data_IF_499437103062
#
_entry.id   IF_499437103062
#
_cell.length_a   1.000
_cell.length_b   1.000
_cell.length_c   1.000
_cell.angle_alpha   90.00
_cell.angle_beta   90.00
_cell.angle_gamma   90.00
#
_symmetry.space_group_name_H-M   'P 1'
#
loop_
_entity.id
_entity.type
_entity.pdbx_description
1 polymer ?
#
# COMPACT_ATOMS: atom_id res chain seq x y z
N UNK A 1 22.60 -45.74 -7.34
CA UNK A 1 23.32 -44.86 -8.53
C UNK A 1 22.07 -43.34 -8.83
N UNK A 2 21.02 -43.83 -9.26
CA UNK A 2 19.91 -42.99 -10.04
C UNK A 2 18.71 -42.16 -8.66
N UNK A 3 19.06 -43.23 -7.48
CA UNK A 3 18.32 -42.41 -6.17
C UNK A 3 19.91 -41.59 -5.55
N UNK A 4 20.87 -41.58 -5.81
CA UNK A 4 21.43 -41.00 -5.41
C UNK A 4 21.69 -39.61 -6.23
N UNK A 5 21.99 -39.57 -7.57
CA UNK A 5 21.51 -38.24 -8.29
C UNK A 5 20.14 -37.62 -8.14
N UNK A 6 19.26 -38.37 -7.94
CA UNK A 6 17.98 -37.52 -7.70
C UNK A 6 17.87 -36.76 -6.39
N UNK A 7 18.92 -37.10 -5.76
CA UNK A 7 18.74 -36.52 -4.05
C UNK A 7 19.91 -35.37 -4.56
N UNK A 8 21.11 -35.33 -5.23
CA UNK A 8 21.80 -33.99 -5.33
C UNK A 8 21.28 -33.39 -5.99
N UNK A 9 20.08 -33.71 -7.19
CA UNK A 9 19.71 -32.80 -8.04
C UNK A 9 18.58 -32.10 -6.96
N UNK A 10 17.93 -32.46 -6.39
CA UNK A 10 16.98 -31.90 -5.07
C UNK A 10 17.54 -30.94 -4.21
N UNK A 11 18.87 -31.33 -3.91
CA UNK A 11 19.42 -30.49 -2.64
C UNK A 11 20.00 -29.47 -3.60
N UNK A 12 20.36 -29.30 -4.64
CA UNK A 12 21.01 -27.71 -5.83
C UNK A 12 19.49 -27.03 -5.71
N UNK A 13 18.76 -27.86 -6.02
CA UNK A 13 17.57 -27.06 -6.28
C UNK A 13 16.92 -26.32 -5.38
N UNK A 14 17.19 -26.49 -4.59
CA UNK A 14 16.47 -25.61 -3.00
C UNK A 14 17.63 -24.75 -2.72
N UNK A 15 19.08 -24.78 -2.83
CA UNK A 15 20.45 -23.95 -2.65
C UNK A 15 19.96 -23.11 -4.06
N UNK A 16 19.58 -23.38 -4.90
CA UNK A 16 19.45 -21.76 -5.47
C UNK A 16 18.34 -21.11 -5.67
N UNK A 17 17.13 -21.67 -5.25
CA UNK A 17 16.37 -20.88 -4.71
C UNK A 17 16.45 -20.16 -3.62
N UNK A 18 17.22 -19.92 -2.81
CA UNK A 18 17.81 -19.29 -1.37
C UNK A 18 18.31 -18.20 -2.43
N UNK A 19 19.58 -18.47 -3.63
CA UNK A 19 19.64 -17.14 -3.60
C UNK A 19 19.80 -16.38 -4.84
N UNK A 20 18.58 -16.79 -5.55
CA UNK A 20 17.83 -16.17 -7.01
C UNK A 20 16.71 -15.49 -6.38
N UNK A 21 16.29 -15.78 -5.11
CA UNK A 21 15.06 -14.32 -4.72
C UNK A 21 16.23 -13.16 -3.67
N UNK A 22 15.27 -11.86 -4.05
CA UNK A 22 15.67 -10.57 -3.36
C UNK A 22 15.62 -11.02 -1.66
N UNK A 23 16.52 -10.30 -0.83
CA UNK A 23 16.08 -11.03 0.59
C UNK A 23 15.03 -9.79 1.10
N UNK A 24 14.35 -9.97 1.63
CA UNK A 24 13.19 -9.15 2.41
C UNK A 24 13.89 -7.66 2.76
N UNK A 25 13.01 -6.41 2.54
CA UNK A 25 13.58 -5.65 3.05
C UNK A 25 13.64 -5.00 4.42
N UNK A 26 14.31 -4.57 4.99
CA UNK A 26 14.72 -4.43 6.86
C UNK A 26 13.40 -4.06 6.86
N UNK A 27 12.44 -4.40 8.12
CA UNK A 27 11.29 -3.80 8.38
C UNK A 27 10.60 -2.60 8.35
N UNK A 28 11.63 -1.32 8.90
CA UNK A 28 12.00 -0.02 8.98
C UNK A 28 11.80 0.38 7.72
N UNK A 29 11.98 -0.16 6.46
CA UNK A 29 11.75 0.11 5.27
C UNK A 29 10.49 -0.02 4.70
N UNK A 30 9.88 -0.80 4.85
CA UNK A 30 8.34 -1.28 4.84
C UNK A 30 7.30 -1.01 5.86
N UNK A 31 5.90 -0.83 4.87
CA UNK A 31 4.59 -0.11 5.62
C UNK A 31 3.41 -1.41 6.16
N UNK A 32 4.14 -2.39 5.99
CA UNK A 32 3.24 -3.42 5.69
C UNK A 32 3.57 -4.49 6.95
N UNK A 33 3.86 -4.23 8.08
CA UNK A 33 3.45 -5.06 9.38
C UNK A 33 3.49 -3.87 10.73
N UNK A 34 2.89 -4.37 11.43
CA UNK A 34 2.59 -3.84 13.02
C UNK A 34 4.03 -3.38 13.19
N UNK A 35 4.14 -2.26 14.50
CA UNK A 35 5.09 -1.95 15.23
C UNK A 35 5.69 -3.23 16.52
N UNK A 36 7.23 -3.16 16.83
CA UNK A 36 7.39 -3.93 18.08
C UNK A 36 6.79 -3.12 19.09
N UNK A 37 6.43 -4.10 20.07
CA UNK A 37 6.30 -3.96 21.38
C UNK A 37 4.55 -2.98 21.31
N UNK A 38 3.62 -3.14 20.70
CA UNK A 38 2.25 -3.19 20.64
C UNK A 38 1.69 -4.32 21.82
N UNK A 39 0.91 -3.26 22.69
CA UNK A 39 -0.03 -4.33 23.55
C UNK A 39 -0.65 -5.24 22.65
N UNK A 40 -1.47 -6.10 23.44
CA UNK A 40 -3.02 -7.13 22.74
C UNK A 40 -3.86 -5.88 21.52
N UNK A 41 -4.55 -4.45 22.56
CA UNK A 41 -5.32 -4.00 22.09
C UNK A 41 -5.09 -3.51 21.23
N UNK A 42 -3.38 -2.61 20.67
CA UNK A 42 -2.99 -1.88 20.15
C UNK A 42 -2.41 -3.31 18.65
N UNK A 43 -1.94 -4.42 18.75
CA UNK A 43 -2.01 -4.77 17.73
C UNK A 43 -3.83 -5.36 17.33
N UNK A 44 -4.07 -5.45 18.03
CA UNK A 44 -5.73 -6.04 17.25
C UNK A 44 -6.28 -4.56 16.43
N UNK A 45 -6.03 -3.70 16.84
CA UNK A 45 -6.15 -2.54 16.83
C UNK A 45 -5.73 -2.10 14.86
N UNK A 46 -4.30 -2.11 15.12
CA UNK A 46 -3.52 -2.02 13.81
C UNK A 46 -4.17 -3.64 12.94
N UNK A 47 -4.41 -4.98 13.24
CA UNK A 47 -4.98 -5.94 12.47
C UNK A 47 -6.15 -5.30 12.10
N UNK A 48 -7.11 -4.66 12.57
CA UNK A 48 -8.43 -4.20 11.79
C UNK A 48 -8.02 -2.74 10.80
N UNK A 49 -7.36 -2.01 11.24
CA UNK A 49 -6.61 -0.85 10.26
C UNK A 49 -6.23 -1.91 8.90
N UNK A 50 -5.11 -2.59 9.21
CA UNK A 50 -4.64 -3.65 7.91
C UNK A 50 -5.98 -4.00 7.11
N UNK A 51 -6.76 -5.26 7.66
CA UNK A 51 -7.86 -5.33 6.90
C UNK A 51 -8.72 -4.52 6.18
N UNK A 52 -8.87 -3.55 6.77
CA UNK A 52 -9.73 -2.26 6.09
C UNK A 52 -9.09 -1.22 5.32
N UNK A 53 -7.66 -0.97 5.19
CA UNK A 53 -6.66 -0.70 4.09
C UNK A 53 -7.22 -1.63 3.07
N UNK A 54 -6.49 -2.51 3.04
CA UNK A 54 -6.70 -4.17 2.26
C UNK A 54 -8.20 -4.07 1.19
N UNK A 55 -9.21 -4.17 2.17
CA UNK A 55 -10.28 -5.20 1.81
C UNK A 55 -11.18 -4.13 1.61
N UNK A 56 -11.44 -2.38 2.20
CA UNK A 56 -12.35 -1.85 2.24
C UNK A 56 -12.54 -1.25 0.77
N UNK A 57 -13.53 -1.46 0.29
CA UNK A 57 -14.06 -0.59 -1.28
C UNK A 57 -15.48 0.75 -0.63
N UNK A 58 -15.09 1.44 -0.76
CA UNK A 58 -15.65 2.66 -0.22
C UNK A 58 -16.28 2.95 -1.62
N UNK A 59 -17.73 3.72 -0.83
CA UNK A 59 -18.61 4.44 -1.72
C UNK A 59 -18.85 6.14 -1.35
N UNK A 60 -19.76 6.49 -1.91
CA UNK A 60 -20.45 7.73 -1.79
C UNK A 60 -20.70 7.78 -0.08
N UNK A 61 -21.73 6.70 -0.50
CA UNK A 61 -22.61 6.47 0.66
C UNK A 61 -22.09 6.17 1.92
N UNK A 62 -20.70 5.47 1.96
CA UNK A 62 -19.46 5.07 3.71
C UNK A 62 -18.78 6.33 3.88
N UNK A 63 -19.06 7.45 3.29
CA UNK A 63 -18.32 8.67 4.15
C UNK A 63 -17.09 9.25 2.88
N UNK A 64 -16.82 8.79 1.65
CA UNK A 64 -15.73 9.22 0.79
C UNK A 64 -16.07 10.63 0.05
N UNK A 65 -18.01 11.18 0.33
CA UNK A 65 -18.15 11.87 0.03
C UNK A 65 -18.29 11.72 -1.81
N UNK A 66 -18.98 12.76 -2.84
CA UNK A 66 -19.33 12.75 -3.49
C UNK A 66 -17.93 13.39 -4.71
N UNK A 67 -16.78 13.32 -4.10
CA UNK A 67 -15.39 13.57 -4.95
C UNK A 67 -14.26 13.09 -4.44
N UNK A 68 -13.55 12.11 -5.00
CA UNK A 68 -13.31 10.91 -4.74
C UNK A 68 -12.00 10.53 -5.41
N UNK A 69 -10.86 10.77 -5.32
CA UNK A 69 -10.01 10.19 -6.41
C UNK A 69 -9.64 8.03 -6.72
N UNK A 70 -9.91 7.39 -5.61
CA UNK A 70 -10.07 6.25 -6.00
C UNK A 70 -10.48 5.45 -4.50
N UNK A 71 -11.61 4.01 -5.06
CA UNK A 71 -12.47 3.73 -4.11
C UNK A 71 -12.12 2.96 -3.40
N UNK A 72 -10.83 2.75 -2.82
CA UNK A 72 -10.08 1.44 -1.63
C UNK A 72 -8.25 2.14 -1.41
N UNK A 73 -8.15 2.15 -0.71
CA UNK A 73 -6.61 2.67 -0.23
C UNK A 73 -5.52 2.02 -0.65
N UNK A 74 -5.71 1.04 -1.23
CA UNK A 74 -4.60 -0.46 -1.91
C UNK A 74 -4.70 0.16 -3.48
N UNK A 75 -5.60 1.26 -3.93
CA UNK A 75 -5.86 1.24 -5.27
C UNK A 75 -4.70 2.48 -5.57
N UNK A 76 -4.21 3.26 -4.49
CA UNK A 76 -2.51 4.13 -4.63
C UNK A 76 -1.72 3.77 -4.09
N UNK A 77 -1.79 3.02 -3.11
CA UNK A 77 -1.24 2.14 -2.19
C UNK A 77 -1.11 0.71 -2.18
N UNK A 78 -0.28 0.37 -2.83
CA UNK A 78 0.56 -1.34 -3.27
C UNK A 78 1.07 -2.17 -2.37
N UNK A 79 0.39 -2.82 -1.57
CA UNK A 79 1.10 -3.68 -0.41
C UNK A 79 1.23 -3.03 0.57
N UNK A 80 0.19 -2.59 0.72
CA UNK A 80 0.25 -1.31 2.39
C UNK A 80 1.69 -0.18 1.83
N UNK A 81 2.25 -0.11 1.20
CA UNK A 81 3.46 0.82 0.47
C UNK A 81 3.21 2.00 0.33
N UNK A 82 4.69 2.60 0.23
CA UNK A 82 3.92 4.32 -0.15
C UNK A 82 3.04 4.59 -2.02
N UNK A 83 2.53 5.70 -1.96
CA UNK A 83 2.02 6.04 -3.02
C UNK A 83 3.33 5.57 -4.35
N UNK A 84 2.47 5.32 -5.71
CA UNK A 84 3.56 4.92 -6.68
C UNK A 84 3.51 6.47 -7.34
N UNK A 85 4.44 6.93 -8.05
CA UNK A 85 4.03 8.13 -8.58
C UNK A 85 3.11 8.23 -10.14
N UNK A 86 2.98 6.84 -10.42
CA UNK A 86 2.20 6.85 -11.15
C UNK A 86 0.63 7.04 -10.79
N UNK A 87 0.09 7.33 -9.43
CA UNK A 87 -0.96 7.53 -8.90
C UNK A 87 -0.83 9.35 -8.04
N UNK A 88 0.18 10.11 -8.94
CA UNK A 88 0.06 11.66 -8.43
C UNK A 88 -0.70 12.58 -8.65
N UNK A 89 -1.25 12.57 -7.22
CA UNK A 89 -1.99 14.25 -7.65
C UNK A 89 -1.66 15.35 -7.83
N UNK A 90 -2.21 16.44 -8.72
CA UNK A 90 -2.04 17.72 -8.66
C UNK A 90 -2.90 18.37 -7.49
N UNK A 91 -2.80 19.10 -6.70
CA UNK A 91 -2.77 19.72 -5.62
C UNK A 91 -3.13 21.16 -6.32
N UNK A 92 -4.23 21.74 -6.37
CA UNK A 92 -4.19 23.80 -5.76
C UNK A 92 -3.85 24.25 -4.86
N UNK A 93 -3.28 24.85 -4.18
CA UNK A 93 -2.77 25.45 -3.16
C UNK A 93 -3.21 26.72 -2.86
N UNK A 94 -3.86 27.29 -1.83
CA UNK A 94 -4.07 28.70 -1.64
C UNK A 94 -3.28 29.52 -1.03
N UNK A 95 -2.91 30.72 -0.79
CA UNK A 95 -2.19 31.68 -0.22
C UNK A 95 -2.46 32.12 1.23
N UNK A 96 -4.09 31.91 0.96
CA UNK A 96 -4.55 32.41 2.55
C UNK A 96 -6.08 31.50 3.00
N UNK A 97 -7.23 31.74 3.15
CA UNK A 97 -8.13 31.49 3.44
C UNK A 97 -9.44 31.78 2.60
N UNK A 98 -8.95 33.02 1.80
CA UNK A 98 -9.90 34.31 1.26
C UNK A 98 -11.41 33.11 0.22
N UNK A 99 -10.42 31.49 -0.48
CA UNK A 99 -11.47 31.09 -1.39
C UNK A 99 -10.37 29.84 -1.82
N UNK A 100 -11.28 29.32 -2.80
CA UNK A 100 -10.49 28.44 -3.35
C UNK A 100 -10.74 28.97 -5.26
N UNK A 101 -9.42 29.54 -5.51
CA UNK A 101 -9.26 30.18 -6.83
C UNK A 101 -9.57 29.44 -8.15
N UNK A 102 -9.30 27.48 -7.72
CA UNK A 102 -9.01 27.11 -8.83
C UNK A 102 -10.96 26.09 -8.62
N UNK A 103 -11.93 26.40 -8.37
CA UNK A 103 -13.13 26.23 -9.00
C UNK A 103 -13.42 25.66 -9.97
N UNK A 104 -13.13 26.53 -11.17
CA UNK A 104 -13.16 26.45 -11.91
C UNK A 104 -12.52 25.11 -13.01
N UNK A 105 -11.41 24.35 -12.71
CA UNK A 105 -10.64 23.29 -13.08
C UNK A 105 -10.79 22.14 -11.70
N UNK A 106 -12.36 22.27 -11.54
CA UNK A 106 -13.19 21.32 -10.29
C UNK A 106 -12.47 21.09 -9.15
N UNK A 107 -11.79 22.66 -8.26
CA UNK A 107 -11.59 22.49 -6.98
C UNK A 107 -10.31 22.19 -6.70
N UNK A 108 -9.62 22.11 -5.43
CA UNK A 108 -8.60 22.00 -4.90
C UNK A 108 -7.81 21.10 -5.68
N UNK A 109 -7.83 20.04 -6.44
CA UNK A 109 -6.74 18.88 -7.01
C UNK A 109 -7.89 18.92 -8.14
N UNK A 110 -6.87 18.21 -8.78
CA UNK A 110 -7.09 17.85 -10.42
C UNK A 110 -7.51 15.94 -10.18
N UNK A 111 -8.92 15.67 -10.35
CA UNK A 111 -9.13 14.83 -9.80
C UNK A 111 -8.95 13.22 -11.35
N UNK A 112 -9.44 13.42 -12.48
CA UNK A 112 -9.29 13.30 -14.09
C UNK A 112 -8.42 13.68 -14.65
N UNK A 113 -7.52 13.08 -14.96
CA UNK A 113 -6.72 13.54 -16.38
C UNK A 113 -6.72 12.79 -17.53
#
# INVERSE_FOLDING_TARGET
MKKLILGTFLMGAVIACSKMMPGLPEDDRVLDGPLEGLNYEENRRFLAGDIAFNNEVFTSSAGLGPVFVANSCGSCHAGDGKGHPFTTLTRFGQSDTTGNNFLHLGGPQLQNR
#
